data_IF_964785092292
#
_entry.id   IF_964785092292
#
_cell.length_a   1.000
_cell.length_b   1.000
_cell.length_c   1.000
_cell.angle_alpha   90.00
_cell.angle_beta   90.00
_cell.angle_gamma   90.00
#
_symmetry.space_group_name_H-M   'P 1'
#
loop_
_entity.id
_entity.type
_entity.pdbx_description
1 polymer ?
#
# COMPACT_ATOMS: atom_id res chain seq x y z
N UNK A 1 14.87 -16.75 7.91
CA UNK A 1 13.37 -16.74 6.94
C UNK A 1 12.35 -15.99 7.10
N UNK A 2 11.91 -15.63 8.76
CA UNK A 2 10.06 -16.03 8.40
C UNK A 2 10.71 -14.28 8.45
N UNK A 3 11.56 -13.43 8.85
CA UNK A 3 11.60 -11.60 8.73
C UNK A 3 11.57 -11.17 7.44
N UNK A 4 12.34 -12.32 6.67
CA UNK A 4 12.58 -11.60 5.28
C UNK A 4 11.20 -11.91 4.80
N UNK A 5 10.37 -12.64 4.92
CA UNK A 5 8.64 -12.91 4.51
C UNK A 5 8.26 -11.95 4.86
N UNK A 6 7.94 -11.83 5.61
CA UNK A 6 7.28 -10.68 6.60
C UNK A 6 7.60 -8.96 5.95
N UNK A 7 9.07 -8.65 5.51
CA UNK A 7 9.45 -7.65 4.79
C UNK A 7 9.39 -7.79 3.74
N UNK A 8 9.22 -8.56 3.13
CA UNK A 8 8.67 -9.00 1.69
C UNK A 8 7.51 -8.49 1.23
N UNK A 9 6.77 -9.70 2.18
CA UNK A 9 4.89 -9.04 2.02
C UNK A 9 4.76 -7.50 2.39
N UNK A 10 5.55 -6.90 3.03
CA UNK A 10 4.81 -5.69 3.03
C UNK A 10 5.59 -4.44 2.04
N UNK A 11 6.43 -4.35 1.98
CA UNK A 11 6.96 -3.59 0.61
C UNK A 11 6.03 -4.34 -1.01
N UNK A 12 5.63 -5.93 -0.78
CA UNK A 12 4.64 -5.97 -1.96
C UNK A 12 3.43 -5.19 -2.02
N UNK A 13 2.77 -5.11 -0.80
CA UNK A 13 1.68 -4.69 -0.28
C UNK A 13 1.51 -2.87 -0.46
N UNK A 14 2.78 -2.60 0.07
CA UNK A 14 2.85 -0.98 -0.19
C UNK A 14 3.12 -0.68 -1.67
N UNK A 15 3.55 -1.49 -2.86
CA UNK A 15 4.14 -1.37 -3.67
C UNK A 15 2.24 -1.36 -4.60
N UNK A 16 1.87 -2.25 -4.02
CA UNK A 16 0.21 -2.66 -5.09
C UNK A 16 -0.76 -1.40 -4.47
N UNK A 17 -0.61 -0.80 -3.33
CA UNK A 17 -1.23 0.37 -2.96
C UNK A 17 -0.31 1.41 -3.76
N UNK A 18 0.42 1.65 -4.03
CA UNK A 18 0.84 2.83 -4.42
C UNK A 18 0.75 3.06 -6.20
N UNK A 19 0.62 1.43 -6.97
CA UNK A 19 0.15 1.56 -8.04
C UNK A 19 -1.63 1.63 -8.10
N UNK A 20 -2.50 1.29 -7.35
CA UNK A 20 -3.77 1.47 -6.84
C UNK A 20 -3.73 3.50 -6.93
N UNK A 21 -3.22 3.94 -6.12
CA UNK A 21 -3.08 5.36 -6.18
C UNK A 21 -2.71 6.38 -6.74
N UNK A 22 -1.93 5.67 -7.88
CA UNK A 22 -1.52 6.82 -9.01
C UNK A 22 -2.64 6.52 -10.04
N UNK A 23 -3.45 4.84 -10.33
CA UNK A 23 -4.08 5.22 -10.82
C UNK A 23 -5.24 5.92 -10.32
N UNK A 24 -5.99 6.29 -9.19
CA UNK A 24 -6.26 7.01 -8.51
C UNK A 24 -6.21 8.43 -9.13
N UNK A 25 -4.79 9.13 -9.18
CA UNK A 25 -4.49 10.45 -9.91
C UNK A 25 -4.97 10.43 -11.18
N UNK A 26 -4.66 9.62 -12.00
CA UNK A 26 -4.09 9.55 -13.40
C UNK A 26 -5.96 10.12 -13.76
N UNK A 27 -6.98 8.73 -13.23
CA UNK A 27 -8.26 9.26 -13.12
C UNK A 27 -9.29 10.10 -12.97
N UNK A 28 -8.12 11.35 -12.23
CA UNK A 28 -9.20 12.92 -12.02
C UNK A 28 -10.08 12.25 -10.68
N UNK A 29 -9.66 11.39 -10.08
CA UNK A 29 -11.11 10.89 -8.66
C UNK A 29 -10.02 11.21 -7.54
N UNK A 30 -8.64 11.44 -7.54
CA UNK A 30 -7.63 12.47 -6.61
C UNK A 30 -7.40 13.80 -7.11
N UNK A 31 -7.26 15.04 -6.85
CA UNK A 31 -6.60 16.01 -6.68
C UNK A 31 -4.58 16.14 -7.24
N UNK A 32 -4.35 16.31 -8.55
CA UNK A 32 -2.92 15.81 -8.61
C UNK A 32 -2.26 16.90 -7.01
N UNK A 33 -2.90 18.14 -6.40
CA UNK A 33 -2.13 18.82 -5.58
C UNK A 33 -1.31 17.58 -4.50
N UNK A 34 -2.11 16.80 -4.52
CA UNK A 34 -1.43 16.09 -3.19
C UNK A 34 -0.19 15.46 -3.15
N UNK A 35 0.46 15.42 -4.01
CA UNK A 35 1.98 14.98 -4.00
C UNK A 35 2.41 14.16 -3.09
N UNK A 36 3.03 15.19 -2.02
CA UNK A 36 3.68 14.06 -1.39
C UNK A 36 2.88 13.17 0.32
N UNK A 37 1.09 14.06 -0.08
CA UNK A 37 0.20 13.22 1.20
C UNK A 37 -0.41 12.13 0.44
N UNK A 38 -0.64 12.08 -0.98
CA UNK A 38 -0.74 10.97 -2.02
C UNK A 38 -0.03 9.19 -1.33
N UNK A 39 1.34 9.44 -1.23
CA UNK A 39 2.30 8.47 -0.84
C UNK A 39 2.37 7.84 0.46
N UNK A 40 2.06 9.28 1.09
CA UNK A 40 1.69 9.12 3.08
C UNK A 40 0.47 8.28 3.19
N UNK A 41 -0.73 8.36 2.19
CA UNK A 41 -2.10 7.65 2.40
C UNK A 41 -2.07 6.43 1.94
N UNK A 42 -1.06 6.47 0.39
CA UNK A 42 -0.87 4.80 0.16
C UNK A 42 0.22 4.54 0.90
N UNK A 43 1.11 4.52 1.82
CA UNK A 43 1.94 4.23 2.85
C UNK A 43 0.81 3.62 4.27
N UNK A 44 -0.20 4.37 4.88
CA UNK A 44 -1.03 4.51 5.40
C UNK A 44 -2.13 3.30 5.17
N UNK A 45 -2.84 3.16 4.05
CA UNK A 45 -3.80 1.97 3.44
C UNK A 45 -2.67 1.05 3.19
N UNK A 46 -1.13 0.81 2.71
CA UNK A 46 -0.56 -0.10 2.70
C UNK A 46 -0.23 -0.99 3.88
N UNK A 47 -0.05 0.15 4.83
CA UNK A 47 0.28 -0.91 6.36
C UNK A 47 -0.99 -1.09 6.59
N UNK A 48 -2.39 -0.56 6.52
CA UNK A 48 -3.81 -1.13 6.91
C UNK A 48 -4.21 -3.03 6.28
N UNK A 49 -3.78 -2.76 4.60
CA UNK A 49 -4.01 -3.98 4.00
C UNK A 49 -2.65 -4.48 4.43
N UNK A 50 -1.77 -4.63 4.66
CA UNK A 50 -0.71 -5.71 5.89
C UNK A 50 -0.77 -6.12 6.63
N UNK A 51 -2.12 -5.00 7.53
CA UNK A 51 -2.28 -5.95 8.60
C UNK A 51 -3.77 -6.76 8.51
N UNK A 52 -4.41 -6.79 7.09
CA UNK A 52 -5.77 -7.49 6.95
C UNK A 52 -5.45 -8.49 6.38
N UNK A 53 -4.87 -8.75 5.36
CA UNK A 53 -3.97 -9.48 4.30
C UNK A 53 -3.04 -10.66 5.03
N UNK A 54 -2.03 -10.39 5.38
CA UNK A 54 -1.07 -11.50 5.82
C UNK A 54 -1.92 -12.04 7.33
N UNK A 55 -2.57 -11.78 7.89
CA UNK A 55 -3.29 -12.00 9.46
C UNK A 55 -4.02 -13.28 9.15
N UNK A 56 -4.62 -12.99 7.39
CA UNK A 56 -5.60 -14.26 7.43
C UNK A 56 -4.36 -15.55 6.67
N UNK A 57 -3.33 -15.67 6.08
CA UNK A 57 -3.04 -16.42 5.55
C UNK A 57 -1.77 -17.53 6.64
N UNK A 58 -1.87 -16.91 7.98
CA UNK A 58 -1.50 -17.39 8.77
C UNK A 58 -2.56 -18.27 9.86
N UNK A 59 -3.92 -18.86 9.31
CA UNK A 59 -4.70 -19.45 9.99
C UNK A 59 -4.85 -20.72 9.23
#
# INVERSE_FOLDING_TARGET
MKRLKTSWLLLSSFGIMFAILSWFQESNIISDDLGFYKGLIALILGIILFFIVPNRMSN
#
